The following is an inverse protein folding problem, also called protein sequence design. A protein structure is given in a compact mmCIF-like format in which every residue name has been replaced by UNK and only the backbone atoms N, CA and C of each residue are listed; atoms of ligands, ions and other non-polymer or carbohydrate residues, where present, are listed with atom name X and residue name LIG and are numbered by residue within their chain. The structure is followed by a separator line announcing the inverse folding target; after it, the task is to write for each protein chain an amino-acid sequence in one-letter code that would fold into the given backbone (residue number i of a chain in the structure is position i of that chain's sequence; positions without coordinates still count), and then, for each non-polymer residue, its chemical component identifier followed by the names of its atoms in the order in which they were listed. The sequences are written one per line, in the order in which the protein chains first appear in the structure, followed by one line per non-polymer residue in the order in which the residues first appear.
data_IF_124794395787
#
_entry.id   IF_124794395787
#
_cell.length_a   1.000
_cell.length_b   1.000
_cell.length_c   1.000
_cell.angle_alpha   90.00
_cell.angle_beta   90.00
_cell.angle_gamma   90.00
#
_symmetry.space_group_name_H-M   'P 1'
#
loop_
_entity.id
_entity.type
_entity.pdbx_description
1 polymer ?
#
# COMPACT_ATOMS: atom_id res chain seq x y z
N UNK A 1 16.10 -28.89 -17.84
CA UNK A 1 14.56 -27.95 -17.94
C UNK A 1 14.55 -26.57 -17.79
N UNK A 2 13.95 -26.09 -18.93
CA UNK A 2 13.76 -24.57 -19.25
C UNK A 2 12.74 -24.18 -18.22
N UNK A 3 13.51 -23.17 -17.16
CA UNK A 3 11.93 -22.82 -16.26
C UNK A 3 11.17 -21.66 -17.49
N UNK A 4 9.50 -22.52 -17.30
CA UNK A 4 8.71 -21.72 -18.34
C UNK A 4 8.74 -20.20 -17.36
N UNK A 5 8.92 -19.50 -18.93
CA UNK A 5 8.52 -17.60 -18.26
C UNK A 5 7.72 -17.34 -17.36
N UNK A 6 7.61 -17.26 -16.35
CA UNK A 6 6.42 -16.34 -15.34
C UNK A 6 5.76 -15.56 -16.37
N UNK A 7 4.77 -15.82 -16.91
CA UNK A 7 3.63 -14.94 -17.30
C UNK A 7 2.93 -14.28 -15.68
N UNK A 8 2.87 -13.57 -16.21
CA UNK A 8 2.39 -12.51 -14.16
C UNK A 8 0.98 -12.61 -14.51
N UNK A 9 0.03 -13.37 -15.45
CA UNK A 9 -1.01 -13.69 -15.53
C UNK A 9 -0.85 -15.43 -15.10
N UNK A 10 -0.13 -15.93 -15.40
CA UNK A 10 -0.41 -17.35 -14.73
C UNK A 10 0.67 -17.04 -12.80
N UNK A 11 1.27 -16.07 -12.71
CA UNK A 11 1.91 -15.89 -11.05
C UNK A 11 0.09 -15.50 -10.40
N UNK A 12 -0.93 -14.71 -10.81
CA UNK A 12 -1.90 -14.67 -10.30
C UNK A 12 -2.66 -15.57 -10.78
N UNK A 13 -2.49 -16.85 -11.42
CA UNK A 13 -3.55 -17.65 -11.81
C UNK A 13 -2.83 -19.02 -10.80
N UNK A 14 -2.17 -19.03 -10.68
CA UNK A 14 -1.06 -20.02 -9.35
C UNK A 14 -2.14 -20.42 -8.23
N UNK A 15 -2.81 -21.43 -8.50
CA UNK A 15 -3.85 -22.07 -7.48
C UNK A 15 -3.18 -22.01 -5.86
N UNK A 16 -1.86 -22.50 -6.23
CA UNK A 16 -1.03 -22.77 -5.09
C UNK A 16 -1.04 -21.18 -3.91
N UNK A 17 -1.32 -20.08 -4.67
CA UNK A 17 -0.83 -18.87 -3.76
C UNK A 17 -2.31 -18.47 -2.90
N UNK A 18 -3.74 -19.28 -3.65
CA UNK A 18 -4.62 -18.46 -3.31
C UNK A 18 -5.88 -19.33 -2.86
N UNK A 19 -6.97 -19.49 -1.49
CA UNK A 19 -7.95 -20.23 -1.14
C UNK A 19 -8.91 -20.92 -2.55
N UNK A 20 -9.40 -21.48 -2.58
CA UNK A 20 -10.75 -22.10 -3.61
C UNK A 20 -11.45 -21.28 -3.73
N UNK A 21 -12.03 -20.85 -2.65
CA UNK A 21 -12.89 -19.66 -2.33
C UNK A 21 -12.43 -18.07 -2.43
N UNK A 22 -11.56 -17.51 -2.43
CA UNK A 22 -10.88 -16.20 -3.16
C UNK A 22 -10.48 -16.97 -4.63
N UNK A 23 -10.02 -17.61 -5.29
CA UNK A 23 -10.66 -17.58 -6.76
C UNK A 23 -11.66 -17.72 -7.29
N UNK A 24 -12.29 -18.27 -7.05
CA UNK A 24 -13.89 -17.84 -7.64
C UNK A 24 -13.97 -16.23 -7.52
N UNK A 25 -13.93 -15.54 -6.39
CA UNK A 25 -14.11 -13.97 -6.28
C UNK A 25 -12.91 -13.46 -7.26
N UNK A 26 -11.98 -14.49 -7.28
CA UNK A 26 -10.56 -13.89 -8.04
C UNK A 26 -10.75 -14.26 -9.89
N UNK A 27 -11.52 -15.06 -10.27
CA UNK A 27 -11.63 -14.78 -11.65
C UNK A 27 -12.53 -13.73 -12.11
N UNK A 28 -13.14 -13.10 -11.06
CA UNK A 28 -14.42 -12.20 -11.40
C UNK A 28 -13.30 -10.82 -11.30
N UNK A 29 -12.35 -10.63 -10.56
CA UNK A 29 -11.30 -9.93 -10.12
C UNK A 29 -10.70 -9.51 -11.33
N UNK A 30 -10.26 -10.80 -11.69
CA UNK A 30 -9.33 -10.96 -12.70
C UNK A 30 -9.64 -10.58 -14.09
N UNK A 31 -10.94 -10.54 -14.29
CA UNK A 31 -11.58 -9.77 -15.30
C UNK A 31 -11.35 -8.26 -15.41
N UNK A 32 -12.07 -8.18 -14.22
CA UNK A 32 -11.26 -6.62 -13.82
C UNK A 32 -9.84 -6.12 -13.91
N UNK A 33 -8.75 -6.95 -14.05
CA UNK A 33 -7.41 -6.57 -14.03
C UNK A 33 -6.82 -6.68 -15.47
N UNK A 34 -7.48 -7.57 -16.28
CA UNK A 34 -7.50 -7.69 -18.19
C UNK A 34 -7.94 -6.46 -18.65
N UNK A 35 -8.87 -5.98 -18.20
CA UNK A 35 -9.71 -4.88 -18.33
C UNK A 35 -8.99 -4.04 -18.32
N UNK A 36 -8.22 -3.31 -17.52
CA UNK A 36 -8.11 -1.92 -16.63
C UNK A 36 -6.42 -1.74 -17.10
N UNK A 37 -5.77 -2.45 -16.80
CA UNK A 37 -4.44 -2.91 -17.17
C UNK A 37 -3.52 -3.25 -18.12
N UNK A 38 -3.11 -1.88 -19.06
CA UNK A 38 -2.39 -2.76 -20.34
C UNK A 38 -0.81 -2.87 -19.50
N UNK A 39 -0.80 -4.09 -18.64
CA UNK A 39 0.95 -4.45 -18.21
C UNK A 39 2.12 -3.95 -19.75
N UNK A 40 1.50 -4.60 -20.42
CA UNK A 40 1.91 -5.25 -21.80
C UNK A 40 2.61 -3.60 -22.26
N UNK A 41 2.25 -3.06 -21.95
CA UNK A 41 2.68 -1.32 -23.02
C UNK A 41 3.55 -1.14 -21.81
N UNK A 42 4.20 -1.52 -20.88
CA UNK A 42 5.44 -0.80 -19.26
C UNK A 42 6.56 -1.54 -20.15
N UNK A 43 7.59 -0.89 -21.00
CA UNK A 43 8.85 -1.22 -21.56
C UNK A 43 9.59 -1.83 -20.08
N UNK A 44 9.69 -1.52 -18.94
CA UNK A 44 10.29 -2.30 -17.77
C UNK A 44 9.45 -3.50 -17.45
N UNK A 45 8.46 -4.02 -18.14
CA UNK A 45 7.99 -4.97 -17.36
C UNK A 45 8.37 -6.48 -17.36
N UNK A 46 9.09 -6.62 -18.52
CA UNK A 46 9.85 -8.07 -18.68
C UNK A 46 11.23 -8.21 -18.15
N UNK A 47 11.82 -6.86 -17.67
CA UNK A 47 12.95 -6.87 -16.97
C UNK A 47 12.35 -6.76 -15.44
N UNK A 48 11.82 -6.39 -15.31
CA UNK A 48 10.68 -7.00 -13.60
C UNK A 48 10.45 -8.45 -13.19
N UNK A 49 10.30 -8.75 -14.76
CA UNK A 49 9.53 -10.41 -14.62
C UNK A 49 10.96 -11.29 -14.21
N UNK A 50 12.05 -10.52 -15.35
CA UNK A 50 13.24 -11.35 -15.22
C UNK A 50 13.15 -11.60 -13.66
N UNK A 51 14.29 -10.49 -13.18
CA UNK A 51 14.44 -9.89 -11.59
C UNK A 51 13.34 -11.24 -11.02
N UNK A 52 12.05 -11.35 -11.32
CA UNK A 52 11.32 -12.12 -10.09
C UNK A 52 11.95 -13.88 -10.58
N UNK A 53 12.26 -14.16 -11.70
CA UNK A 53 12.42 -15.36 -12.47
C UNK A 53 14.13 -15.72 -11.68
N UNK A 54 14.34 -14.62 -11.66
CA UNK A 54 16.17 -14.67 -10.79
C UNK A 54 16.27 -15.02 -9.27
N UNK A 55 15.37 -14.55 -9.06
CA UNK A 55 15.33 -14.67 -7.29
C UNK A 55 15.57 -16.44 -6.99
N UNK A 56 16.40 -16.07 -5.27
CA UNK A 56 16.58 -17.77 -5.74
C UNK A 56 15.30 -18.83 -4.76
N UNK A 57 15.31 -19.76 -4.83
CA UNK A 57 14.49 -21.02 -5.20
C UNK A 57 14.19 -21.42 -3.83
N UNK A 58 13.74 -20.62 -2.54
CA UNK A 58 13.94 -21.13 -1.20
C UNK A 58 11.93 -21.41 -0.72
N UNK A 59 12.04 -22.23 -0.01
CA UNK A 59 10.83 -22.74 0.22
C UNK A 59 11.16 -22.19 1.99
N UNK A 60 10.06 -21.27 2.37
CA UNK A 60 10.00 -21.19 4.02
C UNK A 60 8.22 -21.25 4.50
N UNK A 61 8.31 -21.94 5.65
CA UNK A 61 6.99 -21.46 6.45
C UNK A 61 7.16 -20.72 7.26
N UNK A 62 8.00 -19.63 7.92
CA UNK A 62 7.81 -18.53 8.70
C UNK A 62 8.01 -17.42 8.04
N UNK A 63 6.67 -16.64 8.63
CA UNK A 63 6.07 -15.36 8.61
C UNK A 63 6.02 -14.61 9.79
N UNK A 64 6.48 -13.21 10.06
CA UNK A 64 6.16 -12.72 11.41
C UNK A 64 5.55 -11.31 11.29
N UNK A 65 4.52 -11.20 10.82
CA UNK A 65 3.96 -9.68 10.74
C UNK A 65 3.70 -8.89 12.47
N UNK A 66 4.11 -9.54 13.53
CA UNK A 66 4.05 -8.89 14.71
C UNK A 66 4.67 -7.80 14.82
N UNK A 67 6.01 -7.61 14.26
CA UNK A 67 6.81 -7.23 14.78
C UNK A 67 6.72 -5.34 13.81
N UNK A 68 7.92 -4.62 13.83
CA UNK A 68 8.09 -3.84 12.84
C UNK A 68 8.29 -3.81 11.65
N UNK A 69 8.91 -4.84 11.56
CA UNK A 69 9.49 -5.29 10.37
C UNK A 69 8.35 -6.37 9.57
N UNK A 70 8.06 -6.69 8.20
CA UNK A 70 7.37 -7.76 7.61
C UNK A 70 8.55 -9.04 7.28
N UNK A 71 8.70 -9.54 8.37
CA UNK A 71 9.59 -11.20 8.63
C UNK A 71 9.66 -12.25 7.64
N UNK A 72 10.12 -12.14 6.27
CA UNK A 72 9.42 -13.48 5.61
C UNK A 72 10.87 -14.50 5.93
N UNK A 73 10.29 -15.77 6.03
CA UNK A 73 11.76 -16.56 6.22
C UNK A 73 12.92 -16.30 7.32
N UNK A 74 13.66 -17.89 7.59
CA UNK A 74 14.56 -17.35 8.75
C UNK A 74 15.87 -17.32 8.17
N UNK A 75 16.92 -17.03 9.12
CA UNK A 75 18.21 -16.20 8.62
C UNK A 75 18.92 -17.84 8.05
N UNK A 76 18.68 -18.57 8.49
CA UNK A 76 19.09 -19.88 8.16
C UNK A 76 19.07 -20.88 7.11
N UNK A 77 17.68 -20.67 6.84
CA UNK A 77 17.34 -21.02 5.32
C UNK A 77 18.08 -20.33 4.46
N UNK A 78 18.61 -19.54 4.55
CA UNK A 78 19.39 -18.88 2.78
C UNK A 78 20.99 -19.17 3.34
N UNK A 79 21.49 -19.44 2.34
CA UNK A 79 23.07 -19.76 1.90
C UNK A 79 23.69 -18.01 1.83
N UNK A 80 24.50 -17.64 2.07
CA UNK A 80 25.24 -16.67 1.25
C UNK A 80 25.29 -16.30 0.30
N UNK A 81 25.68 -17.12 -0.38
CA UNK A 81 25.63 -17.10 -1.79
C UNK A 81 24.19 -16.67 -2.71
N UNK A 82 22.73 -17.60 -2.23
CA UNK A 82 21.85 -16.92 -2.40
C UNK A 82 21.15 -15.70 -1.73
N UNK A 83 21.63 -15.16 -0.53
CA UNK A 83 21.79 -13.85 0.17
C UNK A 83 22.32 -12.55 -0.88
N UNK A 84 23.05 -12.62 -1.28
CA UNK A 84 23.67 -11.40 -2.49
C UNK A 84 23.32 -12.09 -3.99
N UNK A 85 22.37 -12.92 -4.44
CA UNK A 85 21.21 -13.06 -5.00
C UNK A 85 20.05 -12.16 -5.07
N UNK A 86 19.52 -12.42 -4.04
CA UNK A 86 18.29 -12.11 -3.41
C UNK A 86 18.63 -10.53 -3.40
N UNK A 87 19.40 -10.38 -2.49
CA UNK A 87 19.37 -8.48 -2.41
C UNK A 87 19.70 -7.83 -3.33
N UNK A 88 20.46 -8.29 -4.63
CA UNK A 88 20.98 -7.53 -5.93
C UNK A 88 19.79 -7.44 -6.38
N UNK A 89 18.86 -8.48 -6.66
CA UNK A 89 17.27 -8.35 -7.57
C UNK A 89 16.28 -7.74 -6.76
N UNK A 90 16.55 -7.55 -5.48
CA UNK A 90 15.18 -6.81 -4.69
C UNK A 90 15.75 -5.34 -4.37
N UNK A 91 16.86 -5.08 -5.19
CA UNK A 91 17.65 -3.96 -5.07
C UNK A 91 16.90 -3.58 -6.65
N UNK A 92 17.19 -3.98 -7.69
CA UNK A 92 16.58 -4.10 -8.64
C UNK A 92 14.91 -3.49 -9.12
N UNK A 93 14.51 -3.96 -8.00
CA UNK A 93 12.86 -3.31 -7.61
C UNK A 93 12.93 -2.18 -7.27
N UNK A 94 13.79 -0.92 -6.61
CA UNK A 94 13.91 0.11 -6.09
C UNK A 94 13.03 1.35 -7.11
N UNK A 95 12.35 2.20 -6.53
CA UNK A 95 12.48 2.45 -4.73
C UNK A 95 11.21 1.32 -4.34
N UNK A 96 11.85 1.32 -2.51
CA UNK A 96 10.99 0.88 -1.68
C UNK A 96 10.23 1.90 -0.92
N UNK A 97 8.96 1.64 -1.20
CA UNK A 97 8.32 3.14 -0.26
C UNK A 97 7.91 2.33 1.01
N UNK A 98 7.06 1.46 1.04
CA UNK A 98 7.02 0.63 2.51
C UNK A 98 7.50 -0.21 2.99
N UNK A 99 7.56 -0.44 4.29
CA UNK A 99 8.18 -1.61 4.87
C UNK A 99 8.06 -0.70 6.74
N UNK A 100 9.67 -1.27 6.80
CA UNK A 100 10.39 -2.44 7.12
C UNK A 100 9.72 -3.99 6.42
N UNK A 101 10.59 -4.29 5.69
CA UNK A 101 10.40 -6.07 5.18
C UNK A 101 11.81 -6.81 5.84
N UNK A 102 12.34 -7.76 5.99
CA UNK A 102 13.40 -8.83 6.33
C UNK A 102 12.96 -9.84 5.47
N UNK A 103 13.43 -10.08 4.36
CA UNK A 103 13.53 -11.70 3.82
C UNK A 103 14.37 -12.37 4.04
N UNK A 104 14.53 -13.63 4.78
CA UNK A 104 15.64 -14.37 5.56
C UNK A 104 16.19 -13.34 6.57
N UNK A 105 17.65 -12.55 5.38
CA UNK A 105 18.61 -12.09 6.12
C UNK A 105 19.28 -10.73 5.38
N UNK A 106 17.97 -10.47 4.45
CA UNK A 106 18.06 -9.57 3.67
C UNK A 106 17.11 -8.27 4.30
N UNK A 107 17.42 -7.22 4.85
CA UNK A 107 16.88 -6.47 5.39
C UNK A 107 16.88 -5.15 4.10
N UNK A 108 14.96 -4.76 4.26
CA UNK A 108 14.66 -3.57 3.20
C UNK A 108 14.34 -2.67 3.98
N UNK A 109 15.52 -1.67 4.45
CA UNK A 109 15.27 -0.33 4.99
C UNK A 109 14.50 0.57 3.74
N UNK A 110 13.01 0.60 3.87
CA UNK A 110 12.21 1.26 2.73
C UNK A 110 12.64 2.99 3.23
N UNK A 111 11.65 3.85 2.13
CA UNK A 111 11.71 5.10 2.49
C UNK A 111 11.06 5.44 3.67
N UNK A 112 9.97 4.93 3.82
CA UNK A 112 9.02 4.95 4.97
C UNK A 112 9.75 3.88 6.46
N UNK A 113 9.67 4.17 7.67
CA UNK A 113 9.09 3.71 8.64
C UNK A 113 7.53 3.53 8.66
N UNK A 114 6.77 2.38 7.82
CA UNK A 114 5.62 2.40 7.81
C UNK A 114 4.78 1.91 9.35
N UNK A 115 5.97 1.18 10.04
CA UNK A 115 5.56 0.47 11.18
C UNK A 115 5.07 1.59 12.34
N UNK A 116 5.36 3.16 11.98
CA UNK A 116 5.09 3.80 13.03
C UNK A 116 3.84 4.10 12.79
N UNK A 117 3.14 4.44 11.59
CA UNK A 117 1.89 4.98 10.91
C UNK A 117 0.64 3.38 11.06
N UNK A 118 1.36 2.51 11.21
CA UNK A 118 1.23 0.98 11.65
C UNK A 118 0.31 1.41 13.28
N UNK A 119 1.24 1.19 13.81
CA UNK A 119 1.16 1.83 15.48
C UNK A 119 0.08 2.42 15.66
N UNK A 120 0.24 3.78 14.92
CA UNK A 120 -1.34 5.15 15.33
C UNK A 120 -2.11 4.18 14.89
N UNK A 121 -2.36 3.18 14.28
CA UNK A 121 -3.86 3.24 13.80
C UNK A 121 -4.07 1.63 14.51
N UNK A 122 -3.29 1.69 14.56
CA UNK A 122 -3.29 -0.31 15.34
C UNK A 122 -4.69 -0.24 16.33
N UNK A 123 -4.67 0.47 17.69
CA UNK A 123 -5.68 0.53 18.48
C UNK A 123 -6.95 1.27 18.26
N UNK A 124 -7.30 1.61 16.64
CA UNK A 124 -8.63 1.49 16.37
C UNK A 124 -8.86 0.83 15.22
N UNK A 125 -8.72 -0.30 14.91
CA UNK A 125 -8.90 -1.36 14.01
C UNK A 125 -10.11 -2.26 14.89
N UNK A 126 -10.76 -2.45 13.78
CA UNK A 126 -11.75 -3.69 14.60
C UNK A 126 -11.42 -4.67 15.03
N UNK A 127 -11.99 -5.17 16.03
CA UNK A 127 -11.50 -6.60 16.84
C UNK A 127 -13.00 -7.42 16.17
N UNK A 128 -12.85 -8.06 15.33
CA UNK A 128 -13.14 -8.67 14.78
C UNK A 128 -12.51 -9.97 13.65
N UNK A 129 -12.72 -11.06 13.70
CA UNK A 129 -12.33 -11.93 12.96
C UNK A 129 -13.23 -12.08 11.92
N UNK A 130 -12.55 -12.71 10.86
CA UNK A 130 -12.83 -13.02 9.40
C UNK A 130 -13.57 -11.83 8.62
N UNK A 131 -12.99 -10.73 8.84
CA UNK A 131 -13.47 -9.68 8.23
C UNK A 131 -12.88 -9.88 7.03
N UNK A 132 -13.69 -9.10 6.26
CA UNK A 132 -13.19 -8.66 4.08
C UNK A 132 -12.61 -7.18 4.20
N UNK A 133 -11.21 -7.22 3.93
CA UNK A 133 -10.36 -5.93 4.08
C UNK A 133 -10.06 -5.20 2.85
N UNK A 134 -10.23 -4.39 2.13
CA UNK A 134 -9.62 -3.78 1.21
C UNK A 134 -8.77 -2.67 1.79
N UNK A 135 -7.54 -2.96 1.12
CA UNK A 135 -6.22 -1.57 1.41
C UNK A 135 -6.35 -1.33 -0.25
N UNK A 136 -6.71 0.33 -0.32
CA UNK A 136 -6.58 1.17 -1.41
C UNK A 136 -4.85 1.68 -1.24
N UNK A 137 -4.59 1.63 -2.43
CA UNK A 137 -2.87 2.33 -2.94
C UNK A 137 -2.21 1.43 -1.89
N UNK A 138 -2.20 -0.02 -1.66
CA UNK A 138 -1.70 -1.11 -1.05
C UNK A 138 -0.41 -0.74 -1.38
N UNK A 139 0.68 -0.27 -2.53
CA UNK A 139 1.59 -0.51 -2.38
C UNK A 139 2.46 -1.86 -2.75
N UNK A 140 3.65 -2.13 -2.07
CA UNK A 140 4.03 -3.51 -2.13
C UNK A 140 3.27 -4.24 -0.95
N UNK A 141 2.24 -4.45 -0.44
CA UNK A 141 1.54 -4.64 0.05
C UNK A 141 1.97 -5.08 1.87
N UNK A 142 2.84 -3.83 2.57
CA UNK A 142 3.18 -3.81 3.90
C UNK A 142 2.03 -3.70 4.89
N UNK A 143 0.77 -3.24 5.05
CA UNK A 143 -0.06 -2.87 5.69
C UNK A 143 -0.99 -4.37 5.40
N UNK A 144 -0.99 -4.75 4.29
CA UNK A 144 -1.92 -6.28 3.70
C UNK A 144 -1.22 -7.19 4.45
N UNK A 145 -0.05 -7.76 4.79
CA UNK A 145 0.86 -8.31 5.63
C UNK A 145 0.26 -8.22 7.11
N UNK A 146 0.42 -6.66 7.50
CA UNK A 146 0.23 -5.85 8.87
C UNK A 146 -1.00 -6.40 9.28
N UNK A 147 -2.31 -6.40 8.50
CA UNK A 147 -3.96 -6.56 9.03
C UNK A 147 -3.76 -8.25 8.57
N UNK A 148 -3.33 -9.17 8.45
CA UNK A 148 -2.78 -10.49 9.16
C UNK A 148 -3.28 -10.90 10.81
N UNK A 149 -2.74 -9.38 11.44
CA UNK A 149 -3.18 -9.57 12.95
C UNK A 149 -4.61 -9.82 13.19
N UNK A 150 -5.23 -9.23 12.30
CA UNK A 150 -6.86 -9.31 12.73
C UNK A 150 -7.75 -10.92 12.30
N UNK A 151 -6.80 -11.75 11.44
CA UNK A 151 -7.36 -12.93 11.60
C UNK A 151 -8.50 -12.98 10.09
N UNK A 152 -7.92 -11.57 9.27
CA UNK A 152 -9.34 -11.87 7.90
C UNK A 152 -9.45 -12.97 7.03
N UNK A 153 -10.82 -13.04 6.55
CA UNK A 153 -11.22 -13.61 5.83
C UNK A 153 -10.05 -13.51 4.02
N UNK A 154 -10.02 -12.14 3.89
CA UNK A 154 -9.32 -11.93 2.29
C UNK A 154 -8.64 -10.35 3.03
N UNK A 155 -7.72 -10.15 2.53
CA UNK A 155 -7.31 -8.70 2.28
C UNK A 155 -7.27 -8.75 0.60
N UNK A 156 -7.87 -7.52 0.26
CA UNK A 156 -7.47 -7.18 -0.95
C UNK A 156 -7.03 -5.88 -0.99
N UNK A 157 -5.44 -6.25 -1.70
CA UNK A 157 -4.98 -4.77 -1.57
C UNK A 157 -5.40 -4.24 -3.58
N UNK A 158 -5.63 -2.58 -3.40
CA UNK A 158 -5.55 -2.21 -5.12
C UNK A 158 -4.39 -1.28 -5.30
N UNK A 159 -3.57 -2.14 -6.17
CA UNK A 159 -2.52 -1.25 -6.65
C UNK A 159 -2.33 -0.49 -8.23
N UNK A 160 -2.49 0.18 -8.88
CA UNK A 160 -2.39 1.07 -9.73
C UNK A 160 -0.58 0.60 -10.44
N UNK A 161 0.16 0.95 -9.28
CA UNK A 161 1.83 1.33 -9.99
C UNK A 161 2.35 -0.65 -9.91
N UNK A 162 3.12 -1.02 -11.56
CA UNK A 162 3.52 -2.43 -12.12
C UNK A 162 4.67 -2.32 -11.18
N UNK A 163 5.23 -1.59 -10.84
CA UNK A 163 6.35 -1.72 -9.58
C UNK A 163 6.25 -1.96 -8.86
N UNK A 164 5.40 -1.91 -7.80
CA UNK A 164 4.65 -2.18 -6.89
C UNK A 164 4.55 -3.29 -6.47
N UNK A 165 3.16 -3.91 -7.63
CA UNK A 165 2.77 -5.16 -7.21
C UNK A 165 4.08 -6.13 -7.48
N UNK A 166 5.69 -5.73 -8.59
CA UNK A 166 6.59 -6.63 -8.69
C UNK A 166 7.01 -6.57 -7.25
N UNK A 167 6.92 -5.46 -6.33
CA UNK A 167 7.30 -6.24 -5.68
C UNK A 167 6.80 -6.64 -4.20
N UNK A 168 5.48 -6.64 -4.16
CA UNK A 168 4.81 -7.46 -3.30
C UNK A 168 4.72 -8.81 -4.08
N UNK A 169 4.80 -8.95 -5.81
CA UNK A 169 5.04 -10.37 -6.19
C UNK A 169 6.56 -11.41 -5.36
N UNK A 170 7.35 -10.32 -5.96
CA UNK A 170 9.06 -10.64 -4.86
C UNK A 170 8.76 -10.85 -3.38
N UNK A 171 7.46 -10.43 -2.56
CA UNK A 171 7.54 -10.80 -0.94
C UNK A 171 7.10 -12.33 -1.49
N UNK A 172 5.93 -12.22 -2.31
CA UNK A 172 4.69 -13.10 -1.85
C UNK A 172 5.50 -14.64 -2.33
N UNK A 173 6.46 -14.23 -3.47
CA UNK A 173 7.04 -16.03 -3.66
C UNK A 173 7.64 -16.65 -2.43
N UNK A 174 8.17 -15.95 -1.49
CA UNK A 174 8.40 -16.37 -0.13
C UNK A 174 7.51 -16.85 0.57
N UNK A 175 6.33 -15.94 0.99
CA UNK A 175 4.76 -15.97 1.42
C UNK A 175 3.83 -16.89 1.15
N UNK A 176 3.93 -18.08 0.80
CA UNK A 176 3.46 -18.75 -0.58
C UNK A 176 1.91 -19.55 0.56
N UNK A 177 1.93 -19.70 1.37
CA UNK A 177 1.13 -20.23 2.54
C UNK A 177 0.51 -19.39 3.37
N UNK A 178 0.41 -18.08 2.59
CA UNK A 178 -0.53 -16.75 3.29
C UNK A 178 -1.18 -16.85 2.04
N UNK A 179 -2.53 -17.44 2.16
CA UNK A 179 -3.56 -17.38 0.67
C UNK A 179 -4.73 -16.43 1.16
N UNK A 180 -4.42 -15.32 1.65
CA UNK A 180 -6.04 -14.84 2.12
C UNK A 180 -5.49 -13.55 1.49
N UNK A 181 -3.72 -12.79 0.81
CA UNK A 181 -3.81 -11.52 0.63
C UNK A 181 -3.86 -11.92 -0.48
N UNK A 182 -4.34 -10.92 -1.39
CA UNK A 182 -4.57 -10.66 -3.45
C UNK A 182 -4.23 -9.37 -3.12
N UNK A 183 -3.31 -9.01 -4.13
CA UNK A 183 -3.41 -7.48 -4.66
C UNK A 183 -3.75 -7.38 -5.61
N UNK A 184 -4.68 -6.40 -6.49
CA UNK A 184 -4.90 -6.60 -7.78
C UNK A 184 -4.66 -5.43 -8.17
N UNK A 185 -3.71 -5.31 -9.64
CA UNK A 185 -3.39 -4.08 -10.34
C UNK A 185 -4.71 -3.37 -10.91
N UNK A 186 -5.25 -2.07 -10.36
CA UNK A 186 -5.75 -1.36 -10.54
C UNK A 186 -6.03 0.00 -10.24
N UNK A 187 -7.05 0.81 -10.80
CA UNK A 187 -7.63 2.21 -10.35
C UNK A 187 -8.46 1.78 -9.35
N UNK A 188 -8.36 2.15 -8.60
CA UNK A 188 -9.89 2.00 -7.13
C UNK A 188 -11.12 2.52 -7.91
N UNK A 189 -10.93 3.98 -8.16
CA UNK A 189 -12.23 4.63 -9.18
C UNK A 189 -13.03 3.73 -10.00
N UNK A 190 -11.80 2.33 -10.71
CA UNK A 190 -12.56 1.81 -11.75
C UNK A 190 -12.73 0.30 -10.97
N UNK A 191 -12.34 -0.06 -9.95
CA UNK A 191 -12.65 -1.52 -9.26
C UNK A 191 -14.64 -1.49 -9.12
N UNK A 192 -14.99 -1.95 -10.01
CA UNK A 192 -16.55 -2.46 -9.59
C UNK A 192 -16.36 -3.60 -8.97
N UNK A 193 -16.16 -3.58 -7.83
CA UNK A 193 -16.44 -4.71 -7.10
C UNK A 193 -17.98 -5.48 -6.45
N UNK A 194 -18.02 -6.92 -6.62
CA UNK A 194 -19.37 -7.82 -6.25
C UNK A 194 -19.06 -8.19 -4.29
N UNK A 195 -17.83 -7.62 -4.14
CA UNK A 195 -17.53 -7.86 -2.50
C UNK A 195 -17.67 -6.68 -2.10
N UNK A 196 -18.43 -6.93 -0.61
CA UNK A 196 -18.41 -6.00 0.74
C UNK A 196 -17.57 -5.94 1.36
N UNK A 197 -17.04 -5.31 2.01
CA UNK A 197 -15.94 -5.03 2.91
C UNK A 197 -16.11 -4.34 4.01
N UNK A 198 -15.77 -5.05 5.08
CA UNK A 198 -16.05 -5.06 6.61
C UNK A 198 -15.07 -3.50 6.96
N UNK A 199 -13.54 -3.70 6.84
CA UNK A 199 -13.03 -2.43 6.39
C UNK A 199 -12.05 -2.24 5.53
N UNK A 200 -12.10 -0.49 5.19
CA UNK A 200 -11.16 -0.13 4.07
C UNK A 200 -10.12 0.75 4.70
N UNK A 201 -9.14 0.07 3.82
CA UNK A 201 -7.57 1.56 4.40
C UNK A 201 -7.66 2.54 3.44
N UNK A 202 -7.58 3.77 2.92
CA UNK A 202 -6.92 4.57 2.30
C UNK A 202 -6.21 5.80 3.08
N UNK A 203 -4.52 5.12 2.99
CA UNK A 203 -3.84 5.54 3.62
C UNK A 203 -2.71 6.11 2.82
N UNK A 204 -2.68 7.38 2.29
CA UNK A 204 -1.50 8.53 1.81
C UNK A 204 -2.30 8.72 0.46
N UNK A 205 -3.44 8.52 -0.09
CA UNK A 205 -4.16 8.64 -1.18
C UNK A 205 -4.96 9.94 -1.46
N UNK A 206 -5.84 9.99 -0.54
CA UNK A 206 -6.62 11.30 -0.92
C UNK A 206 -5.80 12.20 -1.49
N UNK A 207 -5.11 13.00 -1.47
CA UNK A 207 -4.37 14.12 -1.56
C UNK A 207 -3.58 14.03 -3.23
N UNK A 208 -3.86 12.78 -3.18
CA UNK A 208 -3.31 12.50 -4.72
C UNK A 208 -4.64 12.15 -5.55
N UNK A 209 -5.56 12.19 -5.12
CA UNK A 209 -6.92 12.18 -5.67
C UNK A 209 -7.30 13.46 -6.59
N UNK A 210 -7.51 13.47 -7.98
CA UNK A 210 -8.20 14.53 -8.84
C UNK A 210 -9.36 14.86 -8.58
N UNK A 211 -10.55 13.84 -7.78
CA UNK A 211 -11.26 14.28 -7.48
C UNK A 211 -11.88 13.19 -6.46
N UNK A 212 -11.35 14.17 -4.90
CA UNK A 212 -11.50 13.88 -3.47
C UNK A 212 -13.15 13.10 -3.49
N UNK A 213 -14.03 13.95 -3.66
CA UNK A 213 -15.28 13.41 -2.82
C UNK A 213 -15.51 11.96 -3.91
N UNK A 214 -15.15 12.05 -5.26
CA UNK A 214 -15.77 10.55 -6.08
C UNK A 214 -14.43 9.64 -5.31
N UNK A 215 -13.40 9.37 -4.67
CA UNK A 215 -12.49 8.91 -3.66
C UNK A 215 -13.39 8.32 -2.60
N UNK A 216 -14.02 9.31 -1.86
CA UNK A 216 -14.58 9.01 -0.33
C UNK A 216 -15.92 8.56 -0.69
N UNK A 217 -16.28 8.85 -2.45
CA UNK A 217 -17.87 7.82 -2.53
C UNK A 217 -17.70 5.95 -2.69
N UNK A 218 -15.93 6.10 -3.29
CA UNK A 218 -15.37 5.37 -3.51
C UNK A 218 -15.31 4.02 -2.72
N UNK A 219 -14.86 4.80 -1.33
CA UNK A 219 -14.79 4.15 0.01
C UNK A 219 -15.91 3.69 0.51
N UNK A 220 -16.22 4.40 0.39
CA UNK A 220 -17.96 4.18 1.00
C UNK A 220 -18.87 3.18 -0.33
N UNK A 221 -19.02 3.06 -1.28
CA UNK A 221 -18.86 1.89 -2.36
C UNK A 221 -18.95 0.42 -1.81
N UNK A 222 -17.50 0.28 -1.17
CA UNK A 222 -16.38 -0.70 -1.10
C UNK A 222 -17.14 -1.21 0.07
N UNK A 223 -17.57 -0.64 1.41
CA UNK A 223 -17.81 -0.39 2.43
C UNK A 223 -19.53 -1.60 2.49
N UNK A 224 -19.92 -2.57 3.30
CA UNK A 224 -20.96 -2.84 4.20
C UNK A 224 -21.50 -2.08 4.63
N UNK A 225 -22.91 -1.50 4.75
CA UNK A 225 -23.77 -1.01 5.72
C UNK A 225 -22.64 -1.04 7.72
N UNK A 226 -22.30 0.04 8.01
CA UNK A 226 -21.39 0.26 9.23
C UNK A 226 -20.38 -0.43 9.21
N UNK A 227 -19.53 -0.61 8.11
CA UNK A 227 -18.03 -0.95 8.00
C UNK A 227 -17.70 0.02 8.52
N UNK A 228 -16.37 -0.05 8.39
CA UNK A 228 -15.04 0.75 8.98
C UNK A 228 -14.22 1.29 7.94
N UNK A 229 -14.13 2.47 8.03
CA UNK A 229 -13.20 3.10 7.32
C UNK A 229 -12.16 3.61 7.62
N UNK A 230 -10.33 3.41 7.77
CA UNK A 230 -9.37 4.10 8.14
C UNK A 230 -9.25 5.26 6.95
N UNK A 231 -8.64 6.22 7.03
CA UNK A 231 -8.56 7.16 6.29
C UNK A 231 -7.32 8.54 6.67
N UNK A 232 -6.26 7.98 6.16
CA UNK A 232 -5.16 9.13 6.27
C UNK A 232 -4.61 9.61 5.45
N UNK A 233 -4.51 11.20 5.27
CA UNK A 233 -4.21 12.21 4.48
C UNK A 233 -3.40 13.23 5.10
N UNK A 234 -2.33 13.77 4.27
CA UNK A 234 -2.20 15.48 4.89
C UNK A 234 -2.97 16.76 4.62
N UNK A 235 -2.80 17.14 5.71
CA UNK A 235 -4.17 18.28 6.03
C UNK A 235 -3.25 19.40 6.41
N UNK A 236 -3.37 20.56 5.73
CA UNK A 236 -2.87 21.68 6.13
C UNK A 236 -2.90 22.56 7.96
N UNK A 237 -1.84 22.99 8.25
CA UNK A 237 -1.91 23.84 9.54
C UNK A 237 -2.81 25.22 9.42
N UNK A 238 -3.01 25.57 7.88
CA UNK A 238 -3.62 26.81 7.95
C UNK A 238 -5.26 26.88 8.05
N UNK A 239 -5.76 28.18 7.39
CA UNK A 239 -7.41 28.00 7.72
C UNK A 239 -7.63 28.18 6.60
N UNK A 240 -7.11 27.97 5.38
CA UNK A 240 -7.90 27.17 3.75
C UNK A 240 -7.34 25.90 3.04
N UNK A 241 -8.10 24.82 2.53
CA UNK A 241 -6.82 24.78 1.69
C UNK A 241 -6.09 25.03 0.87
N UNK A 242 -5.13 23.84 0.73
CA UNK A 242 -4.29 24.35 -0.30
C UNK A 242 -4.65 23.85 -1.49
N UNK A 243 -4.63 24.22 -2.75
CA UNK A 243 -4.77 23.80 -3.67
C UNK A 243 -3.45 24.01 -4.90
N UNK A 244 -3.18 23.12 -5.69
CA UNK A 244 -1.39 22.68 -6.16
C UNK A 244 -2.49 22.50 -7.56
N UNK A 245 -1.55 23.82 -8.16
CA UNK A 245 -1.99 24.01 -9.39
C UNK A 245 -1.05 22.73 -10.42
N UNK A 246 -1.62 22.94 -11.70
CA UNK A 246 -1.38 22.12 -12.83
C UNK A 246 0.42 22.01 -12.77
N UNK A 247 1.01 20.92 -12.76
CA UNK A 247 2.51 21.10 -12.90
C UNK A 247 3.49 21.56 -11.46
N UNK A 248 2.35 21.70 -10.71
CA UNK A 248 3.59 22.10 -9.57
C UNK A 248 3.76 20.77 -8.65
N UNK A 249 4.34 21.23 -7.38
CA UNK A 249 4.64 19.90 -6.49
C UNK A 249 4.19 20.38 -5.59
N UNK A 250 4.31 19.80 -4.33
CA UNK A 250 3.99 19.61 -2.93
C UNK A 250 5.23 19.35 -1.93
N UNK A 251 5.91 19.84 -1.01
CA UNK A 251 7.08 19.24 -0.62
C UNK A 251 8.02 17.92 -1.36
N UNK A 252 7.92 18.47 -2.50
CA UNK A 252 8.87 17.80 -3.74
C UNK A 252 7.77 16.76 -4.46
N UNK A 253 6.50 16.78 -3.92
CA UNK A 253 5.63 15.52 -4.24
C UNK A 253 4.94 15.90 -5.63
N UNK A 254 4.79 15.28 -6.95
CA UNK A 254 3.89 15.27 -7.90
C UNK A 254 2.45 15.24 -7.64
N UNK A 255 1.62 15.17 -8.75
CA UNK A 255 0.44 14.73 -8.97
C UNK A 255 -0.44 15.22 -7.45
N UNK A 256 -0.65 15.87 -6.45
CA UNK A 256 -0.83 16.51 -5.06
C UNK A 256 -2.00 17.64 -6.09
N UNK A 257 -3.30 17.32 -5.50
CA UNK A 257 -4.60 18.23 -6.00
C UNK A 257 -5.07 19.13 -4.99
N UNK A 258 -5.28 18.59 -4.09
CA UNK A 258 -6.12 19.37 -2.43
C UNK A 258 -5.40 19.46 -1.22
N UNK A 259 -4.54 19.83 -0.64
CA UNK A 259 -4.24 19.28 0.90
C UNK A 259 -5.25 20.51 1.68
N UNK A 260 -5.86 19.35 2.19
CA UNK A 260 -7.42 19.88 2.92
C UNK A 260 -7.01 20.67 4.41
N UNK A 261 -7.71 21.39 5.19
CA UNK A 261 -7.81 21.73 6.58
C UNK A 261 -9.26 20.49 6.90
N UNK A 262 -8.58 20.41 8.05
CA UNK A 262 -8.78 19.14 8.99
C UNK A 262 -10.90 18.89 8.67
N UNK A 263 -11.71 20.19 9.08
CA UNK A 263 -12.83 20.29 9.28
C UNK A 263 -13.60 20.02 7.65
N UNK A 264 -12.80 20.42 6.88
CA UNK A 264 -13.35 19.88 5.17
C UNK A 264 -13.07 18.41 4.63
N UNK A 265 -11.67 17.75 5.33
CA UNK A 265 -12.21 16.26 5.06
C UNK A 265 -13.31 15.61 5.98
N UNK A 266 -13.53 16.33 7.26
CA UNK A 266 -14.66 15.64 8.14
C UNK A 266 -15.98 15.81 7.25
N UNK A 267 -16.11 17.54 6.62
CA UNK A 267 -17.37 17.57 6.07
C UNK A 267 -17.62 16.81 4.90
N UNK A 268 -16.12 16.43 4.02
CA UNK A 268 -16.35 15.70 2.60
C UNK A 268 -16.49 14.42 3.33
N UNK A 269 -16.40 13.39 4.37
CA UNK A 269 -16.65 12.31 4.60
C UNK A 269 -18.12 12.44 4.98
N UNK A 270 -18.55 12.78 5.66
CA UNK A 270 -20.54 13.50 5.93
C UNK A 270 -21.18 13.48 4.92
N UNK A 271 -20.91 14.77 4.13
CA UNK A 271 -21.86 14.95 2.93
C UNK A 271 -21.68 13.42 2.19
N UNK A 272 -20.86 12.38 2.51
CA UNK A 272 -20.54 11.12 1.41
C UNK A 272 -21.06 10.24 2.29
N UNK A 273 -22.02 10.30 2.91
CA UNK A 273 -22.54 9.03 3.54
C UNK A 273 -21.58 8.27 4.67
N UNK A 274 -20.72 8.89 4.90
CA UNK A 274 -20.25 8.23 6.52
C UNK A 274 -20.70 9.31 7.69
N UNK A 275 -20.91 8.31 9.09
CA UNK A 275 -21.34 8.53 10.75
C UNK A 275 -20.28 8.48 11.18
N UNK A 276 -20.40 8.87 12.48
CA UNK A 276 -18.89 8.44 13.66
C UNK A 276 -18.23 8.84 13.45
N UNK A 277 -17.67 10.09 12.62
CA UNK A 277 -16.58 10.23 11.91
C UNK A 277 -15.64 11.18 13.14
N UNK A 278 -13.91 10.55 13.25
CA UNK A 278 -13.11 11.22 14.13
C UNK A 278 -11.75 11.16 13.57
N UNK A 279 -11.61 12.32 14.08
CA UNK A 279 -9.77 12.18 13.66
C UNK A 279 -9.44 12.32 14.91
N UNK A 280 -8.69 11.03 14.50
CA UNK A 280 -7.98 10.18 15.82
C UNK A 280 -6.22 10.00 16.24
N UNK A 281 -5.91 11.09 14.83
CA UNK A 281 -4.49 11.07 14.96
C UNK A 281 -3.86 12.01 14.24
N UNK A 282 -2.83 13.26 14.89
CA UNK A 282 -1.87 14.11 14.07
C UNK A 282 -0.66 13.94 14.27
N UNK A 283 -0.11 14.11 13.19
CA UNK A 283 1.30 13.47 13.24
C UNK A 283 2.36 14.37 12.45
N UNK A 284 3.22 15.27 12.84
CA UNK A 284 3.98 15.58 12.02
C UNK A 284 5.30 14.80 11.29
N UNK A 285 5.60 14.38 9.68
CA UNK A 285 6.28 13.26 9.05
C UNK A 285 7.69 14.20 9.44
N UNK A 286 8.43 13.39 10.47
CA UNK A 286 9.62 13.48 10.60
C UNK A 286 10.98 13.28 9.30
N UNK A 287 11.72 13.90 9.64
CA UNK A 287 12.81 12.85 8.34
C UNK A 287 13.48 11.57 8.95
N UNK A 288 13.53 11.09 9.71
CA UNK A 288 13.21 9.37 10.07
C UNK A 288 12.07 9.02 9.69
N UNK A 289 10.52 9.23 9.86
CA UNK A 289 9.96 8.66 9.60
C UNK A 289 10.15 8.40 7.88
N UNK A 290 10.08 9.35 7.24
CA UNK A 290 10.32 9.33 5.52
C UNK A 290 11.58 9.98 4.93
N UNK A 291 12.79 9.09 4.78
CA UNK A 291 14.33 9.39 4.17
C UNK A 291 14.81 8.56 3.55
N UNK A 292 15.85 9.12 2.84
CA UNK A 292 16.35 8.35 1.61
C UNK A 292 17.49 7.06 2.34
N UNK A 293 17.68 5.84 1.96
CA UNK A 293 18.24 4.87 2.10
C UNK A 293 18.56 4.24 1.00
N UNK A 294 19.05 2.87 1.23
CA UNK A 294 19.81 2.07 0.26
C UNK A 294 18.30 2.09 -0.96
N UNK A 295 17.61 1.31 -0.88
CA UNK A 295 16.69 1.00 -1.29
C UNK A 295 15.68 1.93 -1.68
N UNK A 296 16.20 3.22 -1.29
CA UNK A 296 15.14 4.64 -1.98
C UNK A 296 16.33 5.78 -2.12
N UNK A 297 17.17 5.54 -3.03
CA UNK A 297 18.03 6.52 -3.35
C UNK A 297 17.78 7.80 -3.97
N UNK A 298 16.54 8.23 -4.10
CA UNK A 298 16.68 9.36 -4.42
C UNK A 298 16.04 10.71 -3.28
N UNK A 299 15.61 11.53 -3.75
CA UNK A 299 15.17 12.91 -2.62
C UNK A 299 13.85 12.57 -1.89
N UNK A 300 14.56 12.49 -0.41
CA UNK A 300 13.15 12.08 0.15
C UNK A 300 12.80 13.56 1.30
N UNK A 301 11.98 13.50 2.36
CA UNK A 301 11.13 14.92 3.20
C UNK A 301 12.00 15.72 3.58
N UNK A 302 13.53 15.31 3.77
CA UNK A 302 14.93 16.40 4.31
C UNK A 302 15.50 17.22 3.54
N UNK A 303 14.71 16.68 1.95
CA UNK A 303 15.42 17.94 0.61
C UNK A 303 14.17 18.59 0.32
N UNK A 304 13.25 18.83 1.16
CA UNK A 304 11.73 19.73 0.55
C UNK A 304 11.32 20.17 1.47
N UNK A 305 12.20 20.11 2.92
CA UNK A 305 11.29 21.12 3.84
C UNK A 305 12.10 21.88 4.54
N UNK A 306 12.05 23.26 4.57
CA UNK A 306 12.87 24.20 4.94
C UNK A 306 13.19 23.97 6.64
N UNK A 307 14.40 24.66 7.50
CA UNK A 307 14.26 24.71 8.89
C UNK A 307 13.22 25.26 9.78
N UNK A 308 12.27 26.07 9.18
CA UNK A 308 10.52 26.52 9.91
C UNK A 308 9.87 25.59 9.56
N UNK A 309 9.76 24.64 8.80
CA UNK A 309 9.43 23.53 8.60
C UNK A 309 8.07 23.70 7.38
N UNK A 310 8.09 24.88 6.54
CA UNK A 310 7.71 25.26 5.73
C UNK A 310 8.32 24.24 4.40
N UNK A 311 7.50 24.18 2.96
CA UNK A 311 7.89 23.28 2.09
C UNK A 311 8.75 24.03 1.08
N UNK A 312 9.79 23.41 0.49
CA UNK A 312 11.03 24.68 -0.41
C UNK A 312 10.06 25.56 -1.34
N UNK A 313 8.31 25.17 -1.49
CA UNK A 313 7.55 25.73 -2.78
C UNK A 313 7.04 26.77 -2.11
N UNK A 314 7.34 27.29 -0.61
CA UNK A 314 6.51 28.35 -0.22
C UNK A 314 5.21 27.71 0.72
N UNK A 315 5.04 26.29 0.70
CA UNK A 315 3.69 26.25 1.50
C UNK A 315 4.01 25.96 2.83
N UNK A 316 3.09 26.38 4.07
CA UNK A 316 3.38 26.17 5.52
C UNK A 316 3.10 24.41 5.69
N UNK A 317 4.26 24.67 6.85
CA UNK A 317 3.93 23.30 7.50
C UNK A 317 2.95 22.78 7.52
N UNK A 318 2.84 20.84 7.54
CA UNK A 318 1.68 19.76 7.34
C UNK A 318 1.43 19.04 8.28
N UNK A 319 0.40 18.60 8.39
CA UNK A 319 0.37 17.62 9.22
C UNK A 319 -0.33 16.18 8.57
N UNK A 320 -0.15 14.81 8.83
CA UNK A 320 -0.56 13.66 8.58
C UNK A 320 -1.55 13.72 9.84
N UNK A 321 -3.12 13.66 9.18
CA UNK A 321 -4.34 12.89 9.92
C UNK A 321 -4.92 11.79 9.60
N UNK A 322 -5.41 10.88 11.01
CA UNK A 322 -6.10 9.39 10.73
C UNK A 322 -7.54 9.77 10.66
N UNK A 323 -8.03 9.60 10.33
CA UNK A 323 -10.10 9.65 10.68
C UNK A 323 -10.38 8.10 10.31
N UNK A 324 -11.09 8.03 11.09
CA UNK A 324 -11.95 7.16 11.47
C UNK A 324 -13.69 6.99 10.73
N UNK A 325 -13.75 6.23 10.42
CA UNK A 325 -15.68 6.97 9.78
C UNK A 325 -16.26 5.33 9.37
N UNK A 326 -17.52 5.66 9.99
CA UNK A 326 -18.29 4.31 9.65
C UNK A 326 -19.60 4.81 8.23
N UNK A 327 -20.02 3.79 7.66
CA UNK A 327 -20.55 3.90 6.17
C UNK A 327 -22.28 3.99 6.82
N UNK A 328 -23.09 4.98 6.72
CA UNK A 328 -24.29 4.87 7.03
C UNK A 328 -25.42 4.03 6.78
#
# INVERSE_FOLDING_TARGET
MGIGKINILSFFKNKELYSKKTLIEYDYLFDCFQKNVNFNSHGTLESWINILNSLPNIETNFLDYSRHAIQIGRPNEILESEKKILEENLLKLSPWRKGPFLIFKTEIDSEWRSDKKWERIRSFLPQKEGMRICDIGCSNGYYSYKLLELNPEIVLGVEKTPLYIMQFLATKIYAKKIQNILVIPSNVENFNNKIDFDLVLSMGILYHSKNPAQHIETIGRLLKRNGTTILETIITKGDTDIRIEKGKTFAGMKNIGVIFKEKNVLNLLNENGFKNIECVDYSETDVNEQRSTKWMTGKSLKDFILPNGNTIEGYSSFYRAIFIAQKK
#
